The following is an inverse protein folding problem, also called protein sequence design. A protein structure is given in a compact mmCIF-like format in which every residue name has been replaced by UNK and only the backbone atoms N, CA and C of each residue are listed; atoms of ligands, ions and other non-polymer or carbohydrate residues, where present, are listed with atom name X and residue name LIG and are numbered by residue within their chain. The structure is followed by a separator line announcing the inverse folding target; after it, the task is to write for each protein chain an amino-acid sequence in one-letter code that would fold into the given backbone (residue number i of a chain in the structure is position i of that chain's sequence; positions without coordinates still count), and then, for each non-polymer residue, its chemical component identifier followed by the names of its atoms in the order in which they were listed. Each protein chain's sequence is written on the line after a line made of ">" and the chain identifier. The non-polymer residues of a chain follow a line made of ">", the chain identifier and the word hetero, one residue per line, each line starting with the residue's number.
data_IF_481432109299
#
_entry.id   IF_481432109299
#
_cell.length_a   1.000
_cell.length_b   1.000
_cell.length_c   1.000
_cell.angle_alpha   90.00
_cell.angle_beta   90.00
_cell.angle_gamma   90.00
#
_symmetry.space_group_name_H-M   'P 1'
#
loop_
_entity.id
_entity.type
_entity.pdbx_description
1 polymer ?
#
# COMPACT_ATOMS: atom_id res chain seq x y z
N UNK A 1 20.77 36.33 9.00
CA UNK A 1 19.19 36.27 8.98
C UNK A 1 18.86 35.21 8.16
N UNK A 2 19.08 34.86 7.09
CA UNK A 2 18.45 33.72 6.44
C UNK A 2 18.27 32.43 7.29
N UNK A 3 19.54 31.89 7.67
CA UNK A 3 19.81 30.60 8.34
C UNK A 3 18.73 30.83 10.08
N UNK A 4 18.57 32.07 10.29
CA UNK A 4 17.80 32.56 11.47
C UNK A 4 16.48 32.16 11.06
N UNK A 5 15.48 32.97 10.05
CA UNK A 5 14.26 32.31 9.82
C UNK A 5 14.23 30.80 9.26
N UNK A 6 14.86 30.57 8.47
CA UNK A 6 15.00 28.95 8.24
C UNK A 6 14.66 28.21 9.57
N UNK A 7 15.77 28.15 10.54
CA UNK A 7 15.77 27.74 11.50
C UNK A 7 14.11 27.80 12.40
N UNK A 8 13.58 28.76 12.51
CA UNK A 8 12.19 29.52 13.32
C UNK A 8 11.38 28.83 11.90
N UNK A 9 11.30 28.68 10.96
CA UNK A 9 10.56 28.33 10.14
C UNK A 9 10.33 26.71 10.52
N UNK A 10 11.43 25.93 10.58
CA UNK A 10 11.23 24.64 10.58
C UNK A 10 10.71 24.22 12.36
N UNK A 11 11.03 24.99 13.18
CA UNK A 11 10.80 24.87 14.74
C UNK A 11 9.66 24.80 14.91
N UNK A 12 8.43 26.27 14.26
CA UNK A 12 7.16 26.18 14.10
C UNK A 12 6.79 24.57 13.00
N UNK A 13 7.06 24.32 12.42
CA UNK A 13 6.57 22.95 11.26
C UNK A 13 7.06 21.88 12.31
N UNK A 14 7.59 21.98 13.09
CA UNK A 14 8.00 20.32 14.15
C UNK A 14 6.88 20.35 14.91
N UNK A 15 5.98 21.50 15.28
CA UNK A 15 4.33 21.45 16.20
C UNK A 15 3.73 20.32 14.85
N UNK A 16 3.36 20.54 13.61
CA UNK A 16 3.08 19.48 12.81
C UNK A 16 3.78 18.25 12.07
N UNK A 17 4.76 17.88 12.79
CA UNK A 17 5.50 16.62 12.24
C UNK A 17 4.81 15.75 12.85
N UNK A 18 3.76 15.30 13.46
CA UNK A 18 2.93 14.19 13.58
C UNK A 18 1.45 14.00 12.64
N UNK A 19 0.95 15.76 11.95
CA UNK A 19 0.53 15.11 10.95
C UNK A 19 0.87 14.05 9.57
N UNK A 20 1.78 14.25 8.77
CA UNK A 20 2.44 13.16 7.64
C UNK A 20 2.18 11.14 8.66
N UNK A 21 2.35 11.55 9.08
CA UNK A 21 1.96 9.88 10.61
C UNK A 21 0.85 9.46 10.17
N UNK A 22 -0.06 10.81 10.57
CA UNK A 22 -1.41 10.39 10.74
C UNK A 22 -1.92 10.60 9.34
N UNK A 23 -1.71 10.90 8.35
CA UNK A 23 -2.40 10.95 6.92
C UNK A 23 -1.44 9.40 6.55
N UNK A 24 -0.51 9.30 6.57
CA UNK A 24 -0.01 7.41 5.70
C UNK A 24 -0.72 6.46 6.86
N UNK A 25 -1.10 7.06 7.74
CA UNK A 25 -2.14 5.64 8.64
C UNK A 25 -3.79 5.91 8.09
N UNK A 26 -4.07 7.28 7.69
CA UNK A 26 -5.74 7.20 7.15
C UNK A 26 -5.44 6.51 5.81
N UNK A 27 -4.45 6.93 4.97
CA UNK A 27 -4.50 6.14 3.64
C UNK A 27 -4.37 4.85 3.66
N UNK A 28 -3.11 4.09 4.30
CA UNK A 28 -3.58 2.50 4.32
C UNK A 28 -4.06 1.93 5.31
N UNK A 29 -4.70 2.36 5.94
CA UNK A 29 -5.29 1.31 6.67
C UNK A 29 -7.14 1.38 6.50
N UNK A 30 -7.62 1.84 5.40
CA UNK A 30 -8.51 1.56 4.83
C UNK A 30 -8.24 0.71 3.32
N UNK A 31 -7.17 0.67 2.88
CA UNK A 31 -6.35 0.34 1.82
C UNK A 31 -6.32 -1.29 1.91
N UNK A 32 -5.66 -1.97 3.45
CA UNK A 32 -5.28 -3.10 4.15
C UNK A 32 -6.44 -3.48 5.17
N UNK A 33 -7.75 -3.29 5.19
CA UNK A 33 -8.65 -3.50 6.00
C UNK A 33 -9.71 -3.83 4.65
N UNK A 34 -9.54 -3.35 3.42
CA UNK A 34 -9.97 -4.04 2.31
C UNK A 34 -9.82 -4.98 1.79
N UNK A 35 -8.37 -4.80 1.77
CA UNK A 35 -7.60 -6.64 1.01
C UNK A 35 -7.74 -7.23 2.12
N UNK A 36 -7.65 -7.57 3.03
CA UNK A 36 -7.69 -8.85 4.26
C UNK A 36 -9.15 -8.96 4.52
N UNK A 37 -10.52 -7.93 4.53
CA UNK A 37 -11.92 -7.90 3.58
C UNK A 37 -12.15 -9.37 3.12
N UNK A 38 -11.52 -8.56 1.83
CA UNK A 38 -11.56 -9.31 0.06
C UNK A 38 -10.63 -10.70 0.41
N UNK A 39 -10.00 -11.12 1.47
CA UNK A 39 -9.55 -12.19 1.61
C UNK A 39 -10.18 -13.25 2.37
N UNK A 40 -10.64 -12.11 3.35
CA UNK A 40 -11.60 -13.07 4.38
C UNK A 40 -13.07 -13.23 4.14
N UNK A 41 -13.40 -12.69 2.91
CA UNK A 41 -14.93 -12.99 2.52
C UNK A 41 -14.70 -14.19 1.40
N UNK A 42 -13.42 -14.52 1.11
CA UNK A 42 -13.12 -15.77 -0.33
C UNK A 42 -11.84 -16.01 0.44
N UNK A 43 -12.55 -16.84 1.51
CA UNK A 43 -10.89 -17.48 2.02
C UNK A 43 -10.82 -18.83 1.27
N UNK A 44 -11.44 -19.40 1.20
CA UNK A 44 -11.39 -21.06 0.15
C UNK A 44 -10.97 -20.53 -1.05
N UNK A 45 -11.52 -19.40 -1.83
CA UNK A 45 -10.49 -19.47 -3.11
C UNK A 45 -9.19 -18.60 -2.75
N UNK A 46 -9.07 -18.12 -2.17
CA UNK A 46 -7.68 -17.49 -1.76
C UNK A 46 -6.78 -18.79 -1.02
N UNK A 47 -7.14 -19.30 -0.14
CA UNK A 47 -6.23 -20.66 -0.23
C UNK A 47 -5.70 -21.36 -1.47
N UNK A 48 -6.71 -21.79 -2.07
CA UNK A 48 -7.22 -22.46 -3.57
C UNK A 48 -6.04 -22.00 -4.18
N UNK A 49 -5.87 -20.41 -4.32
CA UNK A 49 -4.90 -20.27 -5.52
C UNK A 49 -3.88 -19.67 -4.45
N UNK A 50 -3.27 -19.79 -3.38
CA UNK A 50 -2.11 -19.49 -2.68
C UNK A 50 -1.16 -21.12 -3.10
N UNK A 51 -1.93 -22.38 -2.80
CA UNK A 51 -1.56 -23.88 -3.23
C UNK A 51 -1.55 -24.02 -4.48
N UNK A 52 -2.16 -23.57 -5.69
CA UNK A 52 -2.41 -23.77 -7.08
C UNK A 52 -1.04 -23.62 -7.82
N UNK A 53 -0.52 -24.59 -8.55
CA UNK A 53 0.81 -24.92 -9.38
C UNK A 53 0.19 -23.43 -11.00
N UNK A 54 -1.05 -24.13 -11.33
CA UNK A 54 -1.12 -24.04 -12.64
C UNK A 54 -1.64 -22.82 -12.92
N UNK A 55 -2.56 -21.80 -11.88
CA UNK A 55 -3.08 -21.20 -12.48
C UNK A 55 -3.53 -19.89 -10.85
N UNK A 56 -2.55 -20.23 -9.81
CA UNK A 56 -1.94 -19.56 -8.39
C UNK A 56 -0.44 -19.76 -7.69
N UNK A 57 -0.12 -19.36 -7.16
CA UNK A 57 1.16 -19.06 -6.48
C UNK A 57 2.13 -20.47 -6.54
N UNK A 58 1.22 -21.71 -6.15
CA UNK A 58 2.05 -22.90 -5.72
C UNK A 58 2.73 -22.91 -4.41
N UNK A 59 2.45 -22.03 -3.46
CA UNK A 59 3.22 -21.62 -2.22
C UNK A 59 2.71 -22.59 -1.37
N UNK A 60 3.74 -23.16 -0.19
CA UNK A 60 3.58 -24.15 0.54
C UNK A 60 2.67 -23.52 1.92
N UNK A 61 1.63 -24.84 2.23
CA UNK A 61 1.26 -24.16 3.71
C UNK A 61 0.24 -22.97 3.19
N UNK A 62 -0.77 -23.47 2.18
CA UNK A 62 -0.99 -22.33 0.87
C UNK A 62 -2.55 -21.93 2.34
N UNK A 63 -3.19 -22.60 3.26
CA UNK A 63 -3.75 -22.48 4.42
C UNK A 63 -3.50 -21.57 5.49
N UNK A 64 -2.34 -21.65 5.72
CA UNK A 64 -1.50 -21.15 6.96
C UNK A 64 -0.80 -19.62 6.24
N UNK A 65 -0.58 -19.56 5.41
CA UNK A 65 -0.22 -18.52 4.33
C UNK A 65 -1.04 -17.73 4.29
N UNK A 66 -2.19 -18.17 3.56
CA UNK A 66 -3.55 -17.56 3.59
C UNK A 66 -4.72 -16.65 4.59
N UNK A 67 -3.98 -17.31 6.00
CA UNK A 67 -4.56 -16.86 6.78
C UNK A 67 -3.55 -15.70 7.81
N UNK A 68 -2.26 -15.98 7.63
CA UNK A 68 -1.51 -15.12 8.01
C UNK A 68 -1.65 -13.74 7.23
N UNK A 69 -1.64 -13.62 5.72
CA UNK A 69 -1.81 -12.50 5.18
C UNK A 69 -2.84 -11.89 5.49
N UNK A 70 -4.19 -12.89 5.58
CA UNK A 70 -5.39 -11.91 5.97
C UNK A 70 -5.77 -11.46 7.26
N UNK A 71 -5.02 -12.33 8.10
CA UNK A 71 -5.00 -11.75 9.40
C UNK A 71 -4.21 -10.46 9.57
N UNK A 72 -2.67 -10.10 8.70
CA UNK A 72 -1.88 -9.47 8.59
C UNK A 72 -2.61 -8.00 8.08
N UNK A 73 -3.27 -8.39 6.71
CA UNK A 73 -3.77 -7.11 6.60
C UNK A 73 -5.01 -6.92 7.10
N UNK A 74 -6.04 -7.38 7.66
CA UNK A 74 -6.67 -6.92 8.39
C UNK A 74 -7.42 -6.25 9.97
N UNK A 75 -6.42 -7.20 10.38
CA UNK A 75 -6.15 -6.32 11.81
C UNK A 75 -4.88 -5.88 12.34
N UNK A 76 -3.62 -5.86 11.09
CA UNK A 76 -2.74 -4.44 11.10
C UNK A 76 -3.40 -3.04 10.30
N UNK A 77 -4.44 -3.23 9.63
CA UNK A 77 -4.92 -2.52 8.92
C UNK A 77 -5.69 -1.41 10.13
N UNK A 78 -6.68 -2.20 10.69
CA UNK A 78 -7.29 -1.44 12.00
C UNK A 78 -6.54 -1.10 12.71
N UNK A 79 -5.52 -1.65 13.66
CA UNK A 79 -4.18 -1.05 14.62
C UNK A 79 -3.48 -0.05 13.33
N UNK A 80 -3.39 0.46 12.57
CA UNK A 80 -2.79 1.46 11.95
C UNK A 80 -4.20 1.95 12.22
N UNK A 81 -4.89 1.98 11.51
CA UNK A 81 -5.98 3.26 11.75
C UNK A 81 -6.00 3.59 13.59
N UNK A 82 -6.15 2.64 14.33
CA UNK A 82 -6.07 3.14 15.83
C UNK A 82 -4.79 3.82 16.27
N UNK A 83 -3.71 3.36 15.94
CA UNK A 83 -2.02 3.93 15.71
C UNK A 83 -2.14 3.59 17.28
N UNK A 84 -2.33 2.06 16.93
CA UNK A 84 -1.56 1.13 17.77
C UNK A 84 -0.51 -0.15 17.42
N UNK A 85 0.46 -0.29 18.37
CA UNK A 85 1.32 -1.25 17.87
C UNK A 85 1.43 -0.79 16.72
N UNK A 86 1.77 0.47 16.00
CA UNK A 86 1.96 0.94 14.84
C UNK A 86 3.49 0.60 14.21
N UNK A 87 4.48 0.26 15.12
CA UNK A 87 5.52 -0.38 14.75
C UNK A 87 5.90 -1.75 14.37
N UNK A 88 5.05 -2.03 15.19
CA UNK A 88 4.74 -3.76 15.30
C UNK A 88 4.59 -4.79 13.96
N UNK A 89 3.26 -3.93 13.85
CA UNK A 89 1.99 -3.96 12.81
C UNK A 89 2.26 -4.02 11.55
N UNK A 90 3.49 -3.04 11.27
CA UNK A 90 4.15 -2.67 9.97
C UNK A 90 4.95 -3.75 9.57
N UNK A 91 5.56 -4.69 10.20
CA UNK A 91 6.76 -5.89 10.39
C UNK A 91 5.69 -6.68 9.40
N UNK A 92 4.30 -7.64 10.02
CA UNK A 92 3.68 -8.25 8.65
C UNK A 92 3.40 -7.73 7.33
N UNK A 93 2.65 -6.65 7.65
CA UNK A 93 2.24 -5.99 6.69
C UNK A 93 3.26 -5.20 5.48
N UNK A 94 4.52 -4.98 5.61
CA UNK A 94 5.47 -5.14 4.88
C UNK A 94 5.93 -6.49 4.26
N UNK A 95 6.13 -7.33 5.19
CA UNK A 95 6.09 -8.66 4.54
C UNK A 95 4.80 -9.12 3.66
N UNK A 96 3.79 -9.26 3.84
CA UNK A 96 2.95 -9.10 2.75
C UNK A 96 2.88 -8.55 1.52
N UNK A 97 3.54 -6.75 1.80
CA UNK A 97 4.08 -6.07 0.54
C UNK A 97 4.49 -7.06 -0.50
N UNK A 98 5.66 -7.37 0.23
CA UNK A 98 6.95 -8.15 -0.47
C UNK A 98 6.50 -9.65 -1.11
N UNK A 99 5.98 -9.76 -0.34
CA UNK A 99 5.11 -11.56 -1.21
C UNK A 99 4.32 -11.06 -2.17
N UNK A 100 3.63 -10.31 -2.22
CA UNK A 100 2.60 -9.77 -3.10
C UNK A 100 3.62 -9.27 -4.79
N UNK A 101 4.70 -8.28 -4.49
CA UNK A 101 5.70 -7.78 -5.10
C UNK A 101 6.20 -8.67 -6.10
N UNK A 102 6.64 -9.76 -5.24
CA UNK A 102 7.69 -10.81 -5.47
C UNK A 102 7.01 -12.07 -6.52
N UNK A 103 5.97 -12.61 -5.77
CA UNK A 103 4.84 -13.33 -6.31
C UNK A 103 3.82 -13.00 -7.36
N UNK A 104 3.70 -11.95 -7.42
CA UNK A 104 1.75 -11.66 -8.52
C UNK A 104 2.54 -10.72 -8.96
N UNK A 105 3.81 -9.41 -8.70
CA UNK A 105 3.46 -8.72 -9.47
C UNK A 105 4.76 -8.20 -10.39
N UNK A 106 5.84 -8.70 -9.88
CA UNK A 106 7.29 -8.54 -10.62
C UNK A 106 7.35 -8.55 -11.89
N UNK A 107 6.65 -9.30 -12.71
CA UNK A 107 6.75 -10.10 -13.97
C UNK A 107 5.88 -9.09 -14.64
N UNK A 108 5.07 -8.09 -14.34
CA UNK A 108 4.09 -7.16 -14.86
C UNK A 108 4.84 -5.64 -14.70
N UNK A 109 6.18 -5.40 -14.33
CA UNK A 109 6.89 -4.75 -14.39
C UNK A 109 6.86 -3.80 -13.22
N UNK A 110 7.08 -2.10 -13.89
CA UNK A 110 6.52 -1.61 -12.83
C UNK A 110 5.07 -0.75 -12.87
N UNK A 111 5.03 -0.50 -13.88
CA UNK A 111 3.23 0.55 -13.63
C UNK A 111 2.18 -0.09 -13.63
N UNK A 112 1.55 0.07 -13.03
CA UNK A 112 0.15 -0.35 -12.17
C UNK A 112 -0.86 -0.30 -13.73
N UNK A 113 -0.77 0.81 -14.23
CA UNK A 113 -1.55 0.99 -15.42
C UNK A 113 -0.82 1.30 -16.87
N UNK A 114 -0.77 0.61 -17.89
CA UNK A 114 -0.18 0.44 -19.10
C UNK A 114 -0.18 2.04 -19.47
N UNK A 115 1.05 2.47 -19.33
CA UNK A 115 1.07 3.73 -20.26
C UNK A 115 2.60 3.83 -20.88
N UNK A 116 2.49 3.84 -22.43
CA UNK A 116 3.41 3.38 -23.34
C UNK A 116 4.34 4.64 -23.33
N UNK A 117 4.10 5.88 -22.79
CA UNK A 117 4.63 6.87 -22.49
C UNK A 117 6.12 7.11 -21.58
N UNK A 118 5.80 6.13 -20.87
CA UNK A 118 6.53 6.25 -19.34
C UNK A 118 7.48 5.55 -19.63
N UNK A 119 9.10 6.65 -19.39
CA UNK A 119 9.98 6.32 -18.43
C UNK A 119 10.35 5.32 -18.27
N UNK A 120 9.65 4.30 -17.87
CA UNK A 120 9.69 2.83 -16.75
C UNK A 120 8.99 2.12 -17.32
N UNK A 121 8.93 2.10 -18.88
CA UNK A 121 7.99 1.35 -19.80
C UNK A 121 8.96 1.18 -21.21
N UNK A 122 9.02 2.40 -21.42
CA UNK A 122 9.79 3.12 -22.85
C UNK A 122 10.94 2.07 -23.52
N UNK A 123 11.72 2.01 -22.70
CA UNK A 123 13.27 1.36 -23.07
C UNK A 123 13.98 2.42 -22.38
N UNK A 124 13.82 4.07 -21.92
CA UNK A 124 14.78 5.02 -21.46
C UNK A 124 15.46 4.58 -20.31
N UNK A 125 14.25 3.68 -18.99
CA UNK A 125 14.87 3.12 -18.08
C UNK A 125 14.95 1.71 -17.90
N UNK A 126 13.35 1.41 -17.79
CA UNK A 126 12.98 -0.16 -18.26
C UNK A 126 12.33 -0.06 -19.39
N UNK A 127 12.17 -1.30 -19.87
CA UNK A 127 11.85 -1.95 -21.29
C UNK A 127 10.48 -3.03 -20.95
N UNK A 128 9.34 -2.84 -21.25
CA UNK A 128 8.02 -3.52 -21.12
C UNK A 128 6.92 -3.62 -22.00
N UNK A 129 7.44 -4.41 -22.69
CA UNK A 129 6.54 -5.20 -24.47
C UNK A 129 5.09 -5.24 -23.63
N UNK A 130 4.90 -5.55 -23.11
CA UNK A 130 3.13 -5.50 -22.71
C UNK A 130 2.76 -4.23 -22.26
N UNK A 131 3.62 -3.11 -21.96
CA UNK A 131 2.89 -2.15 -21.91
C UNK A 131 3.02 -1.10 -23.19
N UNK A 132 4.40 -1.49 -23.57
CA UNK A 132 4.21 -1.11 -25.21
C UNK A 132 3.30 -1.47 -26.26
N UNK A 133 2.58 -2.70 -26.40
CA UNK A 133 1.76 -2.92 -26.67
C UNK A 133 0.03 -2.75 -26.44
N UNK A 134 0.15 -1.97 -25.14
CA UNK A 134 -1.22 -1.65 -24.56
C UNK A 134 -1.96 -0.07 -25.21
N UNK A 135 -1.51 0.73 -26.20
CA UNK A 135 -2.12 1.72 -26.67
C UNK A 135 -2.74 1.02 -27.83
N UNK A 136 -2.42 0.02 -28.59
CA UNK A 136 -2.69 -0.85 -29.91
C UNK A 136 -4.05 -1.45 -29.41
N UNK A 137 -3.81 -2.05 -28.64
CA UNK A 137 -5.21 -3.24 -27.89
C UNK A 137 -6.21 -2.69 -27.32
N UNK A 138 -5.30 -1.14 -26.72
CA UNK A 138 -6.78 0.14 -26.10
C UNK A 138 -7.62 0.82 -27.52
N UNK A 139 -6.67 0.86 -28.36
CA UNK A 139 -7.46 1.22 -29.79
C UNK A 139 -8.25 0.38 -30.12
N UNK A 140 -7.88 -0.97 -30.46
CA UNK A 140 -8.45 -1.70 -30.52
C UNK A 140 -9.92 -2.12 -30.52
N UNK A 141 -10.20 -2.38 -28.63
CA UNK A 141 -10.99 -2.27 -27.55
C UNK A 141 -12.11 -1.10 -27.90
N UNK A 142 -11.31 0.29 -28.18
CA UNK A 142 -12.32 1.06 -27.80
C UNK A 142 -13.06 1.16 -29.71
N UNK A 143 -12.63 0.62 -30.92
CA UNK A 143 -12.77 0.94 -31.83
C UNK A 143 -14.10 -0.22 -31.71
N UNK A 144 -14.32 -1.29 -30.82
CA UNK A 144 -15.16 -2.43 -31.08
C UNK A 144 -15.95 -1.88 -30.24
N UNK A 145 -15.95 -1.00 -28.91
CA UNK A 145 -17.28 -0.01 -28.03
C UNK A 145 -17.97 0.60 -28.68
N UNK A 146 -16.89 1.79 -30.04
CA UNK A 146 -18.03 2.60 -30.39
C UNK A 146 -18.83 1.87 -31.48
N UNK A 147 -18.29 0.87 -32.45
CA UNK A 147 -19.36 0.10 -33.54
C UNK A 147 -20.52 -0.52 -32.91
N UNK A 148 -19.99 -1.24 -31.52
CA UNK A 148 -21.22 -2.29 -30.94
C UNK A 148 -21.89 -1.99 -29.59
N UNK A 149 -21.09 -0.75 -28.81
CA UNK A 149 -21.38 -0.73 -27.73
C UNK A 149 -21.73 0.72 -27.23
N UNK A 150 -21.85 0.92 -25.84
CA UNK A 150 -22.82 2.63 -25.53
C UNK A 150 -21.30 3.23 -25.42
N UNK A 151 -20.25 3.39 -25.96
CA UNK A 151 -19.13 3.80 -25.94
C UNK A 151 -19.05 5.36 -24.64
N UNK A 152 -20.03 5.83 -25.21
CA UNK A 152 -20.34 7.28 -24.20
C UNK A 152 -20.75 7.29 -23.20
N UNK A 153 -21.68 6.29 -22.68
CA UNK A 153 -22.26 5.66 -21.62
C UNK A 153 -20.94 4.75 -20.53
N UNK A 154 -19.79 4.10 -21.37
CA UNK A 154 -19.05 3.81 -20.91
C UNK A 154 -18.13 4.29 -20.38
N UNK A 155 -17.55 5.25 -20.99
CA UNK A 155 -16.82 6.04 -20.89
C UNK A 155 -17.38 7.83 -20.12
N UNK A 156 -18.31 7.83 -19.40
CA UNK A 156 -18.78 8.89 -18.76
C UNK A 156 -18.45 9.30 -17.53
N UNK A 157 -17.86 8.49 -16.91
CA UNK A 157 -17.28 8.22 -15.63
C UNK A 157 -15.83 8.06 -15.62
N UNK A 158 -15.08 8.23 -16.99
CA UNK A 158 -13.54 8.18 -16.50
C UNK A 158 -13.18 7.19 -18.03
N UNK A 159 -11.67 7.27 -18.59
CA UNK A 159 -11.09 7.05 -19.58
C UNK A 159 -11.12 5.42 -19.74
N UNK A 160 -11.15 4.44 -20.38
CA UNK A 160 -10.91 3.17 -20.52
C UNK A 160 -9.41 2.90 -20.36
N UNK A 161 -8.82 2.15 -19.55
CA UNK A 161 -7.50 2.13 -19.24
C UNK A 161 -7.00 0.28 -19.31
N UNK A 162 -5.77 0.09 -19.68
CA UNK A 162 -5.21 -1.31 -19.60
C UNK A 162 -4.50 -1.42 -18.35
N UNK A 163 -5.33 -2.01 -17.89
CA UNK A 163 -4.37 -2.75 -16.29
C UNK A 163 -3.07 -3.39 -16.25
N UNK A 164 -2.09 -3.12 -15.87
CA UNK A 164 -0.72 -3.71 -16.04
C UNK A 164 -0.46 -3.96 -14.92
N UNK A 165 -0.62 -3.88 -13.58
CA UNK A 165 -1.19 -4.75 -12.24
C UNK A 165 0.43 -4.90 -12.04
N UNK A 166 1.55 -3.75 -11.99
CA UNK A 166 2.87 -3.82 -11.77
C UNK A 166 3.16 -3.68 -10.40
N UNK A 167 4.26 -3.14 -9.95
CA UNK A 167 4.55 -3.44 -8.37
C UNK A 167 4.84 -2.23 -7.93
N UNK A 168 4.27 -1.16 -8.48
CA UNK A 168 3.97 0.58 -7.83
C UNK A 168 3.29 0.38 -7.19
N UNK A 169 2.45 -0.08 -6.76
CA UNK A 169 1.39 0.10 -5.51
C UNK A 169 1.87 -0.77 -4.46
N UNK A 170 1.91 -1.74 -4.94
CA UNK A 170 2.78 -2.34 -3.64
C UNK A 170 4.49 -2.34 -3.21
N UNK A 171 5.23 -1.65 -3.68
CA UNK A 171 6.52 -1.16 -3.64
C UNK A 171 6.25 0.61 -2.73
N UNK A 172 4.84 1.44 -3.36
CA UNK A 172 4.25 2.51 -2.39
C UNK A 172 3.91 2.36 -1.06
N UNK A 173 3.10 1.32 -1.06
CA UNK A 173 2.47 0.73 0.53
C UNK A 173 3.56 0.51 1.30
N UNK A 174 5.26 -0.60 0.80
CA UNK A 174 6.01 -0.80 1.78
C UNK A 174 6.57 0.39 1.70
N UNK A 175 7.13 1.25 1.01
CA UNK A 175 7.55 2.60 1.73
C UNK A 175 7.11 3.38 2.58
N UNK A 176 5.39 3.74 2.56
CA UNK A 176 4.41 4.38 3.43
C UNK A 176 4.91 3.05 4.61
N UNK A 177 4.77 2.18 5.28
CA UNK A 177 4.63 0.99 5.84
C UNK A 177 6.63 1.57 6.60
N UNK A 178 7.43 1.51 5.74
CA UNK A 178 8.51 1.37 6.22
C UNK A 178 9.06 2.73 6.91
N UNK A 179 8.84 4.00 6.54
CA UNK A 179 8.10 5.13 7.40
C UNK A 179 7.52 4.59 8.51
N UNK A 180 6.01 4.17 8.64
CA UNK A 180 5.72 3.99 9.80
C UNK A 180 6.33 2.95 11.10
N UNK A 181 7.23 2.02 10.35
CA UNK A 181 7.96 1.22 10.93
C UNK A 181 8.84 1.97 12.04
N UNK A 182 9.79 2.85 11.46
CA UNK A 182 11.05 4.01 12.47
C UNK A 182 10.32 4.65 12.97
N UNK A 183 9.37 5.59 12.89
CA UNK A 183 8.63 7.06 13.09
C UNK A 183 7.62 6.44 13.93
N UNK A 184 6.95 5.41 14.06
CA UNK A 184 5.81 5.20 14.59
C UNK A 184 4.47 5.38 14.35
N UNK A 185 3.10 5.82 15.18
CA UNK A 185 1.75 5.96 14.71
C UNK A 185 2.11 8.03 14.74
N UNK A 186 3.18 8.28 15.15
CA UNK A 186 3.24 10.04 15.39
C UNK A 186 2.37 10.31 16.64
N UNK A 187 1.80 11.49 16.67
CA UNK A 187 1.64 11.71 17.95
C UNK A 187 -0.16 12.13 17.93
N UNK A 188 -0.55 12.59 16.78
CA UNK A 188 -1.75 12.62 16.60
C UNK A 188 -2.80 11.39 15.92
N UNK A 189 -3.69 11.27 17.20
CA UNK A 189 -4.89 10.04 17.30
C UNK A 189 -4.06 8.46 17.10
N UNK A 190 -3.04 8.14 18.18
CA UNK A 190 -2.44 7.54 18.20
C UNK A 190 -2.20 6.87 19.67
N UNK A 191 -2.74 5.56 19.77
CA UNK A 191 -2.93 4.93 20.96
C UNK A 191 -1.39 4.46 21.34
N UNK A 192 -0.29 4.48 20.47
CA UNK A 192 0.93 4.20 20.90
C UNK A 192 1.36 5.78 21.85
N UNK A 193 1.17 6.53 20.93
CA UNK A 193 1.60 7.70 21.96
C UNK A 193 1.26 8.52 23.37
N UNK A 194 0.06 7.65 23.44
CA UNK A 194 -0.83 8.23 24.11
C UNK A 194 -0.38 7.28 25.51
N UNK A 195 -0.05 5.96 25.58
CA UNK A 195 0.56 4.75 26.20
C UNK A 195 1.89 4.68 26.76
N UNK A 196 2.45 5.63 25.87
CA UNK A 196 3.88 6.16 26.31
C UNK A 196 3.96 7.44 27.20
N UNK A 197 3.31 8.14 26.38
CA UNK A 197 3.28 9.62 27.77
C UNK A 197 2.15 9.11 28.60
N UNK A 198 1.85 8.27 29.20
CA UNK A 198 1.07 7.97 30.43
C UNK A 198 2.32 7.54 31.37
N UNK A 199 2.94 6.74 30.43
CA UNK A 199 4.58 6.01 30.81
C UNK A 199 5.73 6.89 31.58
N UNK A 200 5.89 7.62 31.24
CA UNK A 200 6.59 8.62 31.29
C UNK A 200 6.38 9.50 32.49
N UNK A 201 5.26 9.84 32.27
CA UNK A 201 4.35 10.86 33.71
C UNK A 201 4.82 10.20 34.72
N UNK A 202 4.24 9.06 35.14
CA UNK A 202 4.29 7.96 36.34
C UNK A 202 5.79 7.63 36.66
N UNK A 203 6.60 7.67 35.84
CA UNK A 203 8.33 7.48 36.17
C UNK A 203 8.95 8.48 36.58
N UNK A 204 8.31 9.67 36.21
CA UNK A 204 9.00 11.50 36.88
C UNK A 204 8.24 11.42 37.84
N UNK A 205 7.24 10.83 38.38
CA UNK A 205 6.63 10.91 39.69
C UNK A 205 7.52 10.18 40.85
N UNK A 206 8.32 9.21 40.73
CA UNK A 206 9.04 8.65 42.01
C UNK A 206 10.30 9.52 42.24
N UNK A 207 10.17 9.52 43.53
CA UNK A 207 11.21 10.52 44.26
C UNK A 207 12.39 9.59 44.38
N UNK A 208 13.61 10.55 43.77
CA UNK A 208 14.55 9.83 44.00
C UNK A 208 15.49 9.42 45.32
N UNK A 209 15.88 8.47 45.77
CA UNK A 209 16.23 8.03 46.82
C UNK A 209 17.25 7.73 46.79
#
# INVERSE_FOLDING_TARGET
>A
MIKQLYANLFKKLSVADGIPLLLLRLYLAPVMIQAGWNKASSFSSIVDWFGNEDYGLGLPFPLVLAFLATAAELVGGIFLLLGLLTRLVAIPLMVTMLVAIFTVHIDNGWLAIADASSWLADGTILMNDSVMAAPEKLSAAKSLLQTYGNYDWLTSSGSLVVLNNGIEFGATYFVMLLVLFFYGGGRYVSIDYFALSCEITTLGSLPLK
#
